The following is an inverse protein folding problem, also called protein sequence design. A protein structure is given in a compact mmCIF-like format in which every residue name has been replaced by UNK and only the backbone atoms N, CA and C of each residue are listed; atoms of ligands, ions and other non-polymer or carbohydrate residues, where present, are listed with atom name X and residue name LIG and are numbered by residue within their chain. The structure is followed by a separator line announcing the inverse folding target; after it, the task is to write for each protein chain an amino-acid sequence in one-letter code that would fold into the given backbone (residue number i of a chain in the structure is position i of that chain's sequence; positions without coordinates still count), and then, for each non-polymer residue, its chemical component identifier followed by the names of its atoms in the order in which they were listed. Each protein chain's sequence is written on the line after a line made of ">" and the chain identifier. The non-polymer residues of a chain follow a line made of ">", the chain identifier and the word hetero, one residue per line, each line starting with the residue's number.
data_IF_132097997710
#
_entry.id   IF_132097997710
#
_cell.length_a   1.000
_cell.length_b   1.000
_cell.length_c   1.000
_cell.angle_alpha   90.00
_cell.angle_beta   90.00
_cell.angle_gamma   90.00
#
_symmetry.space_group_name_H-M   'P 1'
#
loop_
_entity.id
_entity.type
_entity.pdbx_description
1 polymer ?
#
# COMPACT_ATOMS: atom_id res chain seq x y z
N UNK A 1 -28.30 19.59 -5.36
CA UNK A 1 -27.92 18.78 -6.24
C UNK A 1 -26.26 18.04 -6.15
N UNK A 2 -26.31 17.02 -6.40
CA UNK A 2 -24.88 15.84 -6.16
C UNK A 2 -23.35 16.33 -6.54
N UNK A 3 -22.69 16.61 -5.98
CA UNK A 3 -21.54 16.59 -6.38
C UNK A 3 -20.83 15.40 -7.21
N UNK A 4 -22.18 14.36 -7.77
CA UNK A 4 -21.00 13.01 -8.61
C UNK A 4 -21.80 13.32 -10.09
N UNK A 5 -22.17 14.40 -10.05
CA UNK A 5 -22.67 14.77 -11.48
C UNK A 5 -21.82 15.48 -12.85
N UNK A 6 -20.60 15.88 -12.18
CA UNK A 6 -19.33 16.16 -13.30
C UNK A 6 -17.61 16.25 -12.70
N UNK A 7 -17.05 15.45 -13.90
CA UNK A 7 -15.65 15.06 -13.92
C UNK A 7 -14.68 15.81 -13.19
N UNK A 8 -15.39 17.41 -13.70
CA UNK A 8 -14.52 18.54 -13.11
C UNK A 8 -14.12 18.62 -11.20
N UNK A 9 -15.33 17.98 -10.86
CA UNK A 9 -15.14 17.48 -8.95
C UNK A 9 -14.05 16.84 -8.60
N UNK A 10 -13.93 15.33 -9.12
CA UNK A 10 -13.17 14.67 -9.50
C UNK A 10 -11.61 15.35 -9.67
N UNK A 11 -11.29 16.08 -10.39
CA UNK A 11 -10.21 16.73 -10.84
C UNK A 11 -9.57 17.73 -9.63
N UNK A 12 -10.56 18.75 -9.38
CA UNK A 12 -9.88 19.50 -8.62
C UNK A 12 -9.32 18.75 -6.85
N UNK A 13 -10.21 17.58 -6.56
CA UNK A 13 -9.85 17.18 -5.19
C UNK A 13 -8.13 16.29 -5.89
N UNK A 14 -7.84 15.61 -6.97
CA UNK A 14 -6.57 14.98 -7.41
C UNK A 14 -5.85 15.64 -7.18
N UNK A 15 -5.86 17.20 -8.20
CA UNK A 15 -4.59 18.65 -7.90
C UNK A 15 -4.46 18.87 -6.60
N UNK A 16 -4.88 18.63 -5.61
CA UNK A 16 -4.87 18.99 -4.01
C UNK A 16 -4.10 18.64 -3.27
N UNK A 17 -3.77 17.41 -3.65
CA UNK A 17 -2.82 16.14 -2.87
C UNK A 17 -1.40 16.85 -2.94
N UNK A 18 -0.33 17.00 -2.21
CA UNK A 18 0.92 16.68 -2.52
C UNK A 18 2.01 15.94 -2.60
N UNK A 19 1.92 15.09 -3.68
CA UNK A 19 2.54 13.54 -3.76
C UNK A 19 4.06 14.01 -3.11
N UNK A 20 5.02 13.34 -3.14
CA UNK A 20 6.48 13.45 -3.33
C UNK A 20 7.14 13.53 -4.27
N UNK A 21 7.24 15.07 -5.24
CA UNK A 21 7.96 14.68 -6.53
C UNK A 21 9.39 15.30 -6.72
N UNK A 22 9.84 14.59 -7.57
CA UNK A 22 11.24 14.21 -8.37
C UNK A 22 11.71 15.57 -8.47
N UNK A 23 12.59 16.15 -8.01
CA UNK A 23 13.45 17.90 -8.43
C UNK A 23 14.10 17.77 -9.88
N UNK A 24 13.63 19.03 -10.30
CA UNK A 24 13.78 18.87 -11.68
C UNK A 24 14.86 18.33 -12.66
N UNK A 25 16.33 18.41 -11.97
CA UNK A 25 17.51 17.23 -11.99
C UNK A 25 17.51 15.72 -12.34
N UNK A 26 16.58 15.64 -10.94
CA UNK A 26 16.07 14.04 -11.16
C UNK A 26 15.03 13.72 -12.23
N UNK A 27 14.19 15.05 -12.29
CA UNK A 27 12.81 14.50 -13.13
C UNK A 27 13.63 14.43 -15.17
N UNK A 28 14.46 15.30 -15.22
CA UNK A 28 16.06 15.31 -16.57
C UNK A 28 16.69 14.01 -16.52
N UNK A 29 17.18 13.26 -15.41
CA UNK A 29 17.63 12.29 -15.18
C UNK A 29 17.25 10.91 -15.74
N UNK A 30 15.62 10.92 -14.95
CA UNK A 30 14.68 10.15 -14.99
C UNK A 30 14.30 9.95 -16.89
N UNK A 31 14.11 10.73 -17.38
CA UNK A 31 13.79 11.27 -19.18
C UNK A 31 15.18 11.19 -19.72
N UNK A 32 16.19 11.05 -19.19
CA UNK A 32 17.46 11.00 -20.18
C UNK A 32 17.02 9.72 -21.09
N UNK A 33 17.62 9.74 -22.76
CA UNK A 33 17.26 9.27 -23.27
C UNK A 33 18.01 7.85 -23.11
N UNK A 34 17.56 6.54 -23.35
CA UNK A 34 18.16 4.88 -23.40
C UNK A 34 19.02 5.11 -23.86
N UNK A 35 19.97 4.35 -23.12
CA UNK A 35 21.48 3.88 -24.15
C UNK A 35 21.93 2.53 -24.09
N UNK A 36 22.58 2.25 -24.66
CA UNK A 36 22.92 1.08 -25.19
C UNK A 36 23.13 0.07 -24.02
N UNK A 37 23.94 0.71 -23.39
CA UNK A 37 24.53 -0.06 -21.90
C UNK A 37 22.92 -0.94 -21.01
N UNK A 38 22.06 -0.15 -20.78
CA UNK A 38 20.59 0.05 -20.36
C UNK A 38 20.14 -1.13 -20.85
N UNK A 39 19.84 -1.11 -22.24
CA UNK A 39 19.38 -2.56 -23.44
C UNK A 39 20.39 -3.81 -23.19
N UNK A 40 21.59 -3.85 -22.56
CA UNK A 40 22.60 -4.85 -23.14
C UNK A 40 22.42 -5.50 -21.64
N UNK A 41 21.92 -4.67 -20.55
CA UNK A 41 21.99 -4.60 -18.88
C UNK A 41 20.57 -5.56 -19.19
N UNK A 42 19.30 -5.18 -19.38
CA UNK A 42 17.89 -5.78 -19.90
C UNK A 42 17.59 -6.77 -20.09
N UNK A 43 18.99 -7.03 -21.14
CA UNK A 43 18.87 -8.18 -22.14
C UNK A 43 19.38 -9.47 -21.37
N UNK A 44 20.16 -9.08 -20.74
CA UNK A 44 21.20 -10.31 -19.90
C UNK A 44 20.32 -10.41 -19.30
N UNK A 45 19.54 -9.60 -18.32
CA UNK A 45 18.17 -10.04 -17.27
C UNK A 45 17.44 -11.09 -17.97
N UNK A 46 17.15 -11.05 -18.66
CA UNK A 46 15.95 -11.82 -19.67
C UNK A 46 16.38 -13.50 -19.52
N UNK A 47 15.13 -13.88 -19.39
CA UNK A 47 15.00 -15.70 -19.11
C UNK A 47 14.51 -16.27 -20.66
N UNK A 48 15.83 -17.43 -20.60
CA UNK A 48 15.54 -18.15 -21.89
C UNK A 48 14.37 -19.13 -22.00
N UNK A 49 14.06 -19.75 -23.19
CA UNK A 49 12.97 -20.75 -23.99
C UNK A 49 11.88 -19.67 -23.27
N UNK A 50 11.30 -18.39 -23.46
CA UNK A 50 10.40 -18.05 -23.33
C UNK A 50 9.67 -18.38 -24.72
N UNK A 51 8.24 -18.45 -24.38
CA UNK A 51 7.41 -18.04 -25.82
C UNK A 51 7.41 -16.79 -26.06
N UNK A 52 7.80 -16.25 -27.77
CA UNK A 52 7.51 -15.51 -27.88
C UNK A 52 6.21 -14.47 -28.08
N UNK A 53 6.20 -13.44 -28.29
CA UNK A 53 4.80 -12.22 -28.27
C UNK A 53 4.47 -12.54 -30.18
N UNK A 54 3.74 -11.81 -30.19
CA UNK A 54 3.14 -12.42 -32.38
C UNK A 54 4.15 -11.97 -33.27
N UNK A 55 5.22 -11.08 -32.59
CA UNK A 55 6.77 -11.35 -34.02
C UNK A 55 7.07 -12.49 -34.11
N UNK A 56 7.32 -13.17 -32.95
CA UNK A 56 8.04 -14.97 -33.07
C UNK A 56 9.28 -14.66 -32.37
N UNK A 57 9.79 -12.98 -32.13
CA UNK A 57 11.09 -13.59 -32.03
C UNK A 57 11.24 -13.49 -30.17
N UNK A 58 12.07 -14.35 -29.84
CA UNK A 58 12.15 -15.16 -28.99
C UNK A 58 13.44 -14.39 -28.26
N UNK A 59 13.67 -14.73 -26.95
CA UNK A 59 14.80 -14.20 -25.77
C UNK A 59 16.48 -14.18 -26.43
N UNK A 60 16.04 -15.37 -26.63
CA UNK A 60 17.49 -16.07 -27.76
C UNK A 60 18.14 -14.84 -29.05
N UNK A 61 17.07 -14.32 -29.50
CA UNK A 61 17.37 -13.45 -30.36
C UNK A 61 18.15 -12.37 -30.12
N UNK A 62 17.47 -11.60 -29.10
CA UNK A 62 17.85 -10.25 -28.03
C UNK A 62 19.27 -10.82 -27.86
N UNK A 63 19.64 -12.06 -26.93
CA UNK A 63 20.62 -12.68 -26.36
C UNK A 63 21.95 -12.79 -27.29
N UNK A 64 21.57 -13.50 -28.18
CA UNK A 64 22.80 -13.44 -29.56
C UNK A 64 23.20 -12.81 -30.04
N UNK A 65 22.29 -11.95 -30.82
CA UNK A 65 22.14 -10.90 -31.97
C UNK A 65 22.65 -9.29 -31.01
N UNK A 66 22.47 -9.24 -29.63
CA UNK A 66 22.72 -7.75 -28.82
C UNK A 66 23.22 -7.13 -29.71
N UNK A 67 24.74 -7.28 -30.31
CA UNK A 67 25.75 -6.32 -30.80
C UNK A 67 25.12 -5.78 -31.71
N UNK A 68 24.27 -6.23 -32.67
CA UNK A 68 23.56 -6.15 -34.09
C UNK A 68 22.18 -5.54 -33.88
N UNK A 69 21.80 -5.38 -32.93
CA UNK A 69 20.30 -4.93 -32.62
C UNK A 69 20.33 -3.91 -32.01
N UNK A 70 20.89 -3.82 -30.76
CA UNK A 70 21.10 -2.43 -29.70
C UNK A 70 21.22 -1.34 -30.71
N UNK A 71 21.84 -0.59 -31.84
CA UNK A 71 21.67 0.61 -31.85
C UNK A 71 20.49 0.40 -32.83
N UNK A 72 19.63 -0.90 -33.28
CA UNK A 72 18.37 -0.81 -33.53
C UNK A 72 16.95 -0.34 -32.56
N UNK A 73 17.37 -0.84 -32.03
CA UNK A 73 16.69 -0.81 -30.67
C UNK A 73 16.44 0.35 -29.64
N UNK A 74 17.52 1.34 -29.64
CA UNK A 74 17.96 2.65 -28.84
C UNK A 74 16.86 3.98 -30.31
N UNK A 75 17.63 3.32 -31.54
CA UNK A 75 17.11 3.97 -32.70
C UNK A 75 15.00 3.89 -32.43
N UNK A 76 14.63 2.79 -31.91
CA UNK A 76 13.25 2.53 -31.81
C UNK A 76 12.94 3.00 -30.87
N UNK A 77 13.38 3.22 -29.64
CA UNK A 77 13.40 3.82 -28.54
C UNK A 77 13.19 5.47 -28.52
N UNK A 78 13.98 6.18 -29.30
CA UNK A 78 14.02 7.15 -29.26
C UNK A 78 12.79 7.74 -30.39
N UNK A 79 12.64 6.83 -30.99
CA UNK A 79 11.29 7.10 -32.00
C UNK A 79 10.31 7.02 -31.71
N UNK A 80 9.82 6.42 -30.45
CA UNK A 80 8.79 6.43 -29.55
C UNK A 80 8.90 7.37 -28.98
N UNK A 81 9.69 7.95 -28.31
CA UNK A 81 9.77 8.61 -27.26
C UNK A 81 9.20 10.45 -28.54
N UNK A 82 9.98 10.53 -29.14
CA UNK A 82 10.15 11.64 -30.17
C UNK A 82 8.20 11.61 -30.70
N UNK A 83 8.02 10.78 -31.01
CA UNK A 83 6.45 10.92 -31.97
C UNK A 83 5.53 10.41 -30.73
N UNK A 84 5.85 9.74 -29.64
CA UNK A 84 4.93 9.62 -28.81
C UNK A 84 4.45 8.42 -28.99
N UNK A 85 4.08 7.35 -30.35
CA UNK A 85 3.82 6.57 -30.61
C UNK A 85 4.37 5.19 -30.77
N UNK A 86 3.78 4.26 -30.19
CA UNK A 86 4.48 3.13 -30.35
C UNK A 86 4.18 2.18 -31.49
N UNK A 87 4.99 1.77 -31.94
CA UNK A 87 4.87 1.07 -33.53
C UNK A 87 3.79 -0.08 -33.11
N UNK A 88 2.73 -0.43 -34.67
CA UNK A 88 1.29 -1.20 -34.14
C UNK A 88 1.91 -2.01 -33.43
N UNK A 89 2.96 -3.09 -34.00
CA UNK A 89 3.79 -4.59 -34.23
C UNK A 89 3.49 -4.10 -32.01
N UNK A 90 4.10 -3.36 -31.46
CA UNK A 90 4.48 -3.40 -30.10
C UNK A 90 3.34 -3.57 -29.27
N UNK A 91 2.49 -2.87 -29.97
CA UNK A 91 1.09 -2.96 -29.41
C UNK A 91 0.37 -4.53 -29.66
N UNK A 92 0.58 -5.62 -30.20
CA UNK A 92 0.03 -6.52 -30.39
C UNK A 92 0.26 -7.50 -29.45
N UNK A 93 -0.37 -7.68 -28.69
CA UNK A 93 -0.41 -9.11 -28.01
C UNK A 93 -1.37 -10.12 -28.32
N UNK A 94 -0.82 -11.52 -27.97
CA UNK A 94 -1.75 -12.97 -27.64
C UNK A 94 -1.98 -12.76 -26.81
N UNK A 95 -3.46 -12.48 -26.84
CA UNK A 95 -4.34 -13.43 -25.55
C UNK A 95 -4.58 -14.87 -25.65
N UNK A 96 -4.18 -15.34 -24.82
CA UNK A 96 -4.32 -16.78 -24.88
C UNK A 96 -4.75 -17.43 -23.64
N UNK A 97 -5.38 -18.08 -23.58
CA UNK A 97 -6.08 -18.51 -22.32
C UNK A 97 -5.09 -19.79 -21.69
N UNK A 98 -4.45 -19.30 -20.52
CA UNK A 98 -4.20 -20.83 -20.03
C UNK A 98 -4.90 -21.70 -19.57
N UNK A 99 -5.58 -22.48 -19.22
CA UNK A 99 -6.41 -23.43 -18.56
C UNK A 99 -5.87 -23.46 -17.34
N UNK A 100 -6.44 -23.01 -16.28
CA UNK A 100 -6.03 -23.07 -14.77
C UNK A 100 -6.39 -24.64 -14.83
N UNK A 101 -4.90 -25.48 -14.60
CA UNK A 101 -5.24 -27.24 -14.38
C UNK A 101 -6.26 -27.68 -13.60
N UNK A 102 -7.33 -28.44 -13.89
CA UNK A 102 -7.94 -29.19 -12.87
C UNK A 102 -9.26 -28.49 -12.63
N UNK A 103 -9.72 -27.21 -13.54
CA UNK A 103 -10.90 -26.94 -12.91
C UNK A 103 -11.91 -26.98 -14.56
N UNK A 104 -12.92 -27.27 -14.80
CA UNK A 104 -13.65 -27.31 -15.75
C UNK A 104 -13.70 -26.56 -16.96
N UNK A 105 -13.41 -27.24 -18.09
CA UNK A 105 -12.85 -26.05 -19.43
C UNK A 105 -14.19 -25.56 -19.85
N UNK A 106 -15.61 -26.02 -19.60
CA UNK A 106 -16.49 -25.80 -19.86
C UNK A 106 -16.82 -23.98 -19.46
N UNK A 107 -16.10 -23.61 -18.18
CA UNK A 107 -16.59 -22.28 -17.28
C UNK A 107 -14.97 -21.33 -17.22
N UNK A 108 -15.62 -19.95 -18.03
CA UNK A 108 -14.94 -18.84 -18.00
C UNK A 108 -13.93 -18.68 -17.01
N UNK A 109 -14.18 -19.00 -15.59
CA UNK A 109 -13.27 -18.71 -14.68
C UNK A 109 -11.93 -19.61 -14.72
N UNK A 110 -12.24 -20.94 -15.48
CA UNK A 110 -10.86 -21.98 -15.47
C UNK A 110 -10.11 -21.46 -15.77
N UNK A 111 -9.85 -20.29 -17.35
CA UNK A 111 -8.77 -20.22 -17.73
C UNK A 111 -8.33 -18.82 -16.77
N UNK A 112 -6.98 -19.15 -16.70
CA UNK A 112 -5.73 -17.92 -17.12
C UNK A 112 -5.43 -16.82 -17.97
N UNK A 113 -5.88 -15.64 -17.97
CA UNK A 113 -5.64 -14.99 -19.54
C UNK A 113 -4.26 -14.70 -18.98
N UNK A 114 -3.71 -15.20 -20.29
CA UNK A 114 -1.98 -14.69 -20.90
C UNK A 114 -1.98 -14.03 -21.58
N UNK A 115 -1.12 -12.77 -21.58
CA UNK A 115 -0.55 -11.97 -22.52
C UNK A 115 0.49 -12.13 -22.95
N UNK A 116 0.82 -12.69 -23.91
CA UNK A 116 2.39 -12.63 -24.41
C UNK A 116 2.48 -11.38 -25.20
N UNK A 117 3.19 -10.83 -24.68
CA UNK A 117 3.96 -9.46 -25.21
C UNK A 117 5.04 -9.53 -25.61
N UNK A 118 5.68 -8.58 -27.03
CA UNK A 118 6.65 -8.81 -28.07
C UNK A 118 8.15 -8.89 -26.59
N UNK A 119 8.84 -9.36 -27.15
CA UNK A 119 9.98 -9.21 -26.21
C UNK A 119 10.79 -7.75 -26.11
N UNK A 120 10.35 -7.15 -26.84
CA UNK A 120 11.05 -5.14 -27.24
C UNK A 120 10.45 -4.66 -26.06
N UNK A 121 8.42 -4.52 -26.00
CA UNK A 121 8.06 -4.22 -25.01
C UNK A 121 8.53 -4.67 -23.22
N UNK A 122 8.95 -5.70 -23.16
CA UNK A 122 9.23 -6.45 -22.05
C UNK A 122 10.88 -5.96 -21.51
N UNK A 123 11.69 -5.48 -22.87
CA UNK A 123 13.12 -5.20 -22.62
C UNK A 123 12.71 -3.65 -22.21
N UNK A 124 12.09 -2.87 -22.69
CA UNK A 124 12.04 -1.79 -23.01
C UNK A 124 11.00 -1.16 -21.61
N UNK A 125 10.12 -1.72 -20.92
CA UNK A 125 9.12 -1.82 -19.77
C UNK A 125 10.65 -1.93 -18.57
N UNK A 126 11.20 -2.88 -19.17
CA UNK A 126 12.32 -3.77 -17.99
C UNK A 126 13.82 -2.59 -17.44
N UNK A 127 14.26 -1.36 -18.66
CA UNK A 127 14.70 -0.19 -18.47
C UNK A 127 14.44 0.69 -17.88
N UNK A 128 13.18 1.04 -18.15
CA UNK A 128 11.62 1.89 -17.47
C UNK A 128 11.61 1.67 -16.11
N UNK A 129 11.47 0.66 -15.85
CA UNK A 129 11.19 0.37 -14.29
C UNK A 129 12.70 0.33 -13.43
N UNK A 130 13.75 -0.13 -14.09
CA UNK A 130 14.84 -0.03 -13.43
C UNK A 130 15.56 1.65 -12.98
N UNK A 131 15.30 2.19 -14.44
CA UNK A 131 15.63 3.84 -13.99
C UNK A 131 14.73 4.50 -12.89
N UNK A 132 13.27 4.13 -12.36
CA UNK A 132 12.19 4.43 -12.24
C UNK A 132 12.53 4.21 -10.52
N UNK A 133 13.08 2.63 -10.53
CA UNK A 133 13.23 2.08 -9.33
C UNK A 133 14.20 2.47 -8.71
N UNK A 134 15.13 3.57 -9.14
CA UNK A 134 16.15 4.50 -8.00
C UNK A 134 15.76 5.70 -7.68
N UNK A 135 14.44 6.48 -8.01
CA UNK A 135 13.35 6.94 -7.42
C UNK A 135 12.66 6.64 -6.18
N UNK A 136 12.27 5.14 -6.29
CA UNK A 136 10.77 5.18 -5.50
C UNK A 136 11.21 4.75 -4.38
N UNK A 137 12.41 4.73 -3.61
CA UNK A 137 12.65 4.82 -2.04
C UNK A 137 12.53 6.29 -1.56
N UNK A 138 12.24 7.02 -2.83
CA UNK A 138 12.12 9.04 -2.08
C UNK A 138 10.56 9.26 -2.49
N UNK A 139 9.68 8.17 -3.13
CA UNK A 139 8.68 8.27 -3.81
C UNK A 139 7.54 7.15 -2.70
N UNK A 140 7.63 6.79 -1.76
CA UNK A 140 7.37 5.33 -1.35
C UNK A 140 7.91 5.35 0.06
N UNK A 141 6.93 4.99 0.98
CA UNK A 141 6.87 5.46 2.63
C UNK A 141 7.47 3.66 3.19
N UNK A 142 8.41 4.07 4.06
CA UNK A 142 8.81 3.00 4.88
C UNK A 142 8.02 1.63 5.41
N UNK A 143 6.59 2.41 5.32
CA UNK A 143 5.96 1.63 6.71
C UNK A 143 5.12 1.14 6.18
N UNK A 144 4.89 0.37 5.25
CA UNK A 144 4.41 0.17 4.05
C UNK A 144 4.89 -2.17 4.69
N UNK A 145 5.49 -1.69 5.86
CA UNK A 145 6.45 -3.52 6.38
C UNK A 145 5.92 -3.36 7.31
N UNK A 146 5.28 -3.52 8.06
CA UNK A 146 4.65 -3.75 9.65
C UNK A 146 4.74 -5.62 10.04
N UNK A 147 6.02 -5.56 10.41
CA UNK A 147 6.52 -7.18 11.07
C UNK A 147 7.18 -6.30 12.18
N UNK A 148 7.67 -7.40 13.18
CA UNK A 148 8.87 -7.14 13.73
C UNK A 148 9.82 -7.59 13.00
N UNK A 149 11.69 -6.97 12.91
CA UNK A 149 12.33 -7.67 12.38
C UNK A 149 13.23 -9.24 12.82
N UNK A 150 13.25 -9.51 11.63
CA UNK A 150 13.64 -11.06 11.91
C UNK A 150 12.66 -12.21 12.62
N UNK A 151 11.19 -11.45 12.46
CA UNK A 151 10.45 -12.54 13.54
C UNK A 151 10.03 -13.63 12.05
N UNK A 152 10.02 -14.94 12.55
CA UNK A 152 8.90 -16.08 12.31
C UNK A 152 7.27 -14.85 11.68
N UNK A 153 7.26 -15.66 10.53
CA UNK A 153 5.84 -16.19 10.06
C UNK A 153 5.62 -17.28 9.60
N UNK A 154 4.47 -17.77 10.19
CA UNK A 154 4.12 -19.53 10.19
C UNK A 154 2.43 -19.12 9.52
N UNK A 155 2.31 -19.90 8.83
CA UNK A 155 0.79 -20.05 7.76
C UNK A 155 0.33 -21.44 8.12
N UNK A 156 -0.47 -21.36 8.26
CA UNK A 156 -1.51 -23.17 8.33
C UNK A 156 -2.66 -22.45 7.17
N UNK A 157 -2.39 -23.91 6.18
CA UNK A 157 -3.10 -23.43 4.77
C UNK A 157 -4.38 -24.51 4.73
N UNK A 158 -5.52 -24.31 4.47
CA UNK A 158 -6.63 -25.20 4.40
C UNK A 158 -7.14 -24.90 2.61
N UNK A 159 -6.58 -25.78 1.88
CA UNK A 159 -7.55 -25.78 0.54
C UNK A 159 -8.83 -26.53 0.61
N UNK A 160 -10.05 -26.01 0.37
CA UNK A 160 -11.01 -26.72 0.30
C UNK A 160 -10.88 -27.99 -0.38
N UNK A 161 -10.94 -29.83 -0.37
CA UNK A 161 -10.78 -30.52 -1.04
C UNK A 161 -12.50 -30.51 -1.50
N UNK A 162 -13.17 -30.61 -2.11
CA UNK A 162 -14.07 -30.97 -3.05
C UNK A 162 -14.01 -32.72 -3.26
N UNK A 163 -14.67 -33.72 -2.43
CA UNK A 163 -14.98 -35.14 -2.56
C UNK A 163 -15.37 -35.58 -4.43
N UNK A 164 -16.01 -34.37 -4.83
CA UNK A 164 -16.68 -34.87 -6.07
C UNK A 164 -15.82 -34.44 -7.17
N UNK A 165 -14.62 -33.68 -6.89
CA UNK A 165 -13.80 -33.13 -8.20
C UNK A 165 -12.79 -34.46 -8.32
N UNK A 166 -12.71 -34.69 -9.68
CA UNK A 166 -11.65 -36.11 -9.68
C UNK A 166 -10.17 -35.50 -9.28
N UNK A 167 -9.41 -36.64 -8.76
CA UNK A 167 -8.26 -36.39 -8.77
C UNK A 167 -7.73 -36.66 -9.89
N UNK A 168 -6.74 -35.89 -10.54
CA UNK A 168 -5.87 -35.72 -11.91
C UNK A 168 -5.31 -36.94 -12.01
N UNK A 169 -5.35 -37.43 -13.01
CA UNK A 169 -4.18 -39.10 -12.93
C UNK A 169 -3.38 -38.37 -14.05
N UNK A 170 -2.44 -38.81 -13.85
CA UNK A 170 -1.07 -38.85 -14.23
C UNK A 170 -0.03 -37.64 -13.84
N UNK A 171 0.76 -37.81 -13.10
CA UNK A 171 1.75 -36.99 -11.99
C UNK A 171 3.08 -37.33 -13.06
N UNK A 172 2.91 -38.15 -14.39
CA UNK A 172 4.69 -38.44 -14.96
C UNK A 172 4.90 -37.41 -15.76
N UNK A 173 3.82 -36.10 -16.76
CA UNK A 173 4.25 -35.59 -17.28
C UNK A 173 4.18 -33.81 -17.31
N UNK A 174 3.77 -33.54 -15.85
CA UNK A 174 4.26 -32.58 -15.94
C UNK A 174 5.52 -31.47 -15.75
N UNK A 175 5.36 -30.62 -16.33
CA UNK A 175 6.54 -29.37 -16.25
C UNK A 175 6.21 -28.64 -15.45
N UNK A 176 7.00 -28.83 -14.70
CA UNK A 176 6.65 -27.54 -13.21
C UNK A 176 5.66 -27.72 -12.22
N UNK A 177 5.53 -26.59 -11.75
CA UNK A 177 4.58 -26.60 -10.56
C UNK A 177 2.89 -27.14 -11.24
N UNK A 178 2.29 -28.03 -10.33
CA UNK A 178 0.84 -28.25 -10.17
C UNK A 178 0.23 -27.33 -10.25
N UNK A 179 -0.87 -26.93 -11.14
CA UNK A 179 -1.66 -25.76 -11.36
C UNK A 179 -3.11 -26.10 -10.51
N UNK A 180 -3.43 -27.13 -10.41
CA UNK A 180 -4.44 -27.70 -9.38
C UNK A 180 -4.30 -27.25 -8.03
N UNK A 181 -2.61 -27.23 -6.95
CA UNK A 181 -2.83 -26.91 -5.70
C UNK A 181 -2.49 -26.02 -5.66
N UNK A 182 -2.55 -25.01 -4.45
CA UNK A 182 -1.92 -24.16 -4.05
C UNK A 182 -0.74 -24.22 -3.62
N UNK A 183 0.37 -22.94 -4.26
CA UNK A 183 1.20 -23.13 -3.68
C UNK A 183 1.59 -21.70 -2.83
N UNK A 184 3.13 -21.82 -1.87
CA UNK A 184 3.61 -20.41 -1.93
C UNK A 184 4.86 -20.79 -2.79
N UNK A 185 5.27 -19.39 -3.53
CA UNK A 185 5.83 -18.72 -4.61
C UNK A 185 7.37 -18.32 -3.51
N UNK A 186 8.46 -18.26 -3.76
CA UNK A 186 10.10 -18.12 -2.82
C UNK A 186 10.80 -17.38 -4.26
N UNK A 187 11.44 -16.14 -4.29
CA UNK A 187 12.61 -15.91 -4.98
C UNK A 187 13.56 -15.16 -4.44
N UNK A 188 14.83 -15.21 -4.34
CA UNK A 188 15.39 -14.14 -3.77
C UNK A 188 15.33 -12.54 -4.36
N UNK A 189 14.85 -11.70 -3.69
CA UNK A 189 14.43 -10.00 -4.05
C UNK A 189 15.79 -9.78 -4.84
N UNK A 190 14.99 -8.91 -5.76
CA UNK A 190 15.93 -8.12 -7.25
C UNK A 190 16.86 -9.29 -8.12
N UNK A 191 16.96 -10.85 -8.02
CA UNK A 191 17.64 -11.72 -8.58
C UNK A 191 16.33 -12.57 -9.34
N UNK A 192 16.17 -12.56 -10.25
CA UNK A 192 15.44 -13.31 -11.33
C UNK A 192 16.56 -13.85 -12.37
N UNK A 193 17.65 -14.39 -11.81
CA UNK A 193 18.61 -15.73 -12.41
C UNK A 193 18.50 -17.19 -11.70
N UNK A 194 18.13 -16.96 -10.33
CA UNK A 194 18.28 -17.56 -9.56
C UNK A 194 16.56 -18.78 -9.70
N UNK A 195 16.04 -19.57 -10.36
CA UNK A 195 15.20 -20.22 -10.36
C UNK A 195 14.08 -20.37 -8.92
N UNK A 196 12.85 -19.75 -9.14
CA UNK A 196 12.41 -19.41 -7.97
C UNK A 196 11.39 -21.01 -7.61
N UNK A 197 11.47 -20.89 -6.34
CA UNK A 197 10.44 -22.49 -5.72
C UNK A 197 9.27 -22.65 -5.57
N UNK A 198 8.23 -23.01 -6.27
CA UNK A 198 7.02 -23.43 -5.71
C UNK A 198 6.72 -24.45 -4.71
N UNK A 199 5.97 -24.36 -3.65
CA UNK A 199 6.13 -25.06 -3.01
C UNK A 199 4.47 -25.25 -2.61
N UNK A 200 4.04 -26.84 -3.19
CA UNK A 200 2.86 -27.06 -3.09
C UNK A 200 1.93 -27.23 -1.35
N UNK A 201 0.93 -26.96 -1.43
CA UNK A 201 0.19 -26.80 -0.21
C UNK A 201 -1.28 -27.53 0.00
N UNK A 202 -1.32 -28.52 0.62
CA UNK A 202 -2.49 -28.97 0.55
C UNK A 202 -3.28 -28.56 1.77
N UNK A 203 -4.25 -29.55 2.06
CA UNK A 203 -4.77 -29.32 3.15
C UNK A 203 -4.40 -29.55 4.61
N UNK A 204 -3.83 -28.57 5.11
CA UNK A 204 -3.25 -28.69 6.96
C UNK A 204 -2.03 -28.36 6.76
N UNK A 205 -1.69 -28.14 5.22
CA UNK A 205 -0.35 -27.83 5.42
C UNK A 205 0.43 -26.43 6.14
N UNK A 206 1.21 -27.04 6.72
CA UNK A 206 2.24 -25.55 7.44
C UNK A 206 3.10 -25.57 6.89
N UNK A 207 3.44 -24.03 6.39
CA UNK A 207 5.19 -23.36 6.26
C UNK A 207 5.29 -22.35 6.89
N UNK A 208 6.60 -22.08 7.20
CA UNK A 208 7.42 -21.02 8.17
C UNK A 208 8.36 -20.27 7.55
N UNK A 209 8.38 -19.07 7.40
CA UNK A 209 9.54 -18.26 6.93
C UNK A 209 10.50 -17.57 8.27
N UNK A 210 11.15 -18.03 8.01
CA UNK A 210 12.26 -17.95 9.70
C UNK A 210 13.02 -16.61 9.53
N UNK A 211 13.67 -15.93 10.45
CA UNK A 211 14.72 -14.94 10.57
C UNK A 211 14.49 -13.84 9.45
N UNK A 212 15.39 -14.05 8.79
CA UNK A 212 15.89 -13.01 7.77
C UNK A 212 14.83 -13.25 6.37
N UNK A 213 14.23 -14.07 5.98
CA UNK A 213 13.29 -14.94 5.10
C UNK A 213 12.87 -13.65 4.04
N UNK A 214 11.89 -13.25 5.30
CA UNK A 214 11.23 -12.23 4.71
C UNK A 214 11.41 -10.80 4.15
N UNK A 215 12.87 -10.70 4.26
CA UNK A 215 13.74 -9.66 4.12
C UNK A 215 14.17 -9.75 2.71
N UNK A 216 15.10 -10.82 2.84
CA UNK A 216 16.07 -11.69 1.83
C UNK A 216 15.18 -11.81 0.72
N UNK A 217 14.02 -12.57 0.76
CA UNK A 217 13.32 -13.12 -0.47
C UNK A 217 11.51 -12.59 -0.28
N UNK A 218 11.18 -12.13 -2.02
CA UNK A 218 9.37 -11.76 -1.94
C UNK A 218 9.24 -13.17 -2.53
N UNK A 219 7.95 -13.06 -1.57
CA UNK A 219 6.97 -14.39 -1.54
C UNK A 219 6.03 -14.23 -2.51
N UNK A 220 5.22 -15.18 -2.90
CA UNK A 220 3.55 -14.66 -3.36
C UNK A 220 2.65 -15.68 -3.43
N UNK A 221 1.52 -15.78 -3.41
CA UNK A 221 0.80 -17.29 -3.03
C UNK A 221 0.16 -17.16 -4.90
N UNK A 222 0.48 -18.61 -5.09
CA UNK A 222 0.00 -19.07 -6.19
C UNK A 222 -1.22 -20.32 -6.30
N UNK A 223 -2.33 -18.83 -6.70
CA UNK A 223 -3.90 -19.60 -6.94
C UNK A 223 -3.62 -21.21 -7.36
N UNK A 224 -4.18 -21.91 -6.29
CA UNK A 224 -4.82 -23.25 -6.76
C UNK A 224 -6.38 -23.01 -7.33
N UNK A 225 -6.81 -24.07 -7.42
CA UNK A 225 -8.39 -24.00 -7.95
C UNK A 225 -9.23 -23.89 -7.15
N UNK A 226 -8.96 -24.79 -5.81
CA UNK A 226 -10.26 -24.78 -4.83
C UNK A 226 -10.48 -23.66 -3.79
N UNK A 227 -11.14 -23.03 -3.58
CA UNK A 227 -11.39 -22.10 -2.32
C UNK A 227 -9.94 -22.59 -1.57
N UNK A 228 -9.54 -21.56 -0.88
CA UNK A 228 -8.52 -21.73 0.42
C UNK A 228 -8.98 -20.40 1.21
N UNK A 229 -8.25 -21.47 2.44
CA UNK A 229 -8.23 -20.29 3.50
C UNK A 229 -6.63 -20.36 4.33
N UNK A 230 -6.66 -19.32 4.74
CA UNK A 230 -4.99 -19.67 5.30
C UNK A 230 -4.84 -18.40 6.85
N UNK A 231 -4.55 -19.14 7.59
CA UNK A 231 -4.08 -18.66 8.87
C UNK A 231 -2.75 -18.17 9.12
N UNK A 232 -2.44 -16.86 8.60
CA UNK A 232 -0.86 -16.00 8.95
C UNK A 232 -1.13 -15.75 10.02
N UNK A 233 -0.23 -16.17 10.64
CA UNK A 233 0.49 -15.86 12.66
C UNK A 233 1.44 -15.10 11.95
N UNK A 234 1.68 -13.86 12.05
CA UNK A 234 2.59 -13.02 12.88
C UNK A 234 2.97 -12.71 14.18
N UNK A 235 4.58 -12.08 14.28
CA UNK A 235 4.68 -11.35 15.28
C UNK A 235 4.48 -9.47 14.74
N UNK A 236 3.18 -8.94 14.91
CA UNK A 236 3.19 -7.51 14.69
C UNK A 236 4.30 -6.45 15.59
N UNK A 237 5.18 -5.64 14.93
CA UNK A 237 5.40 -4.95 15.58
C UNK A 237 4.44 -3.75 16.25
N UNK A 238 4.83 -3.88 17.20
CA UNK A 238 3.08 -3.31 17.97
C UNK A 238 3.25 -2.46 19.23
N UNK A 239 4.94 -2.11 18.76
CA UNK A 239 5.73 -0.60 20.07
C UNK A 239 4.72 -0.17 20.39
N UNK A 240 3.88 0.96 19.02
CA UNK A 240 2.80 1.66 19.41
C UNK A 240 1.71 1.26 18.87
N UNK A 241 1.13 -0.17 18.69
CA UNK A 241 0.03 -0.39 18.08
C UNK A 241 -1.13 -0.96 19.53
N UNK A 242 -0.92 -0.87 20.59
CA UNK A 242 -1.75 -1.55 21.30
C UNK A 242 -2.36 -0.86 21.62
N UNK A 243 -3.55 -0.93 22.83
CA UNK A 243 -4.71 -0.29 23.39
C UNK A 243 -3.73 0.27 24.91
N UNK A 244 -2.81 -0.41 25.20
CA UNK A 244 -2.57 0.04 26.69
C UNK A 244 -1.62 0.68 26.64
N UNK A 245 -0.62 0.72 25.18
CA UNK A 245 -0.03 2.17 25.00
C UNK A 245 -0.81 2.83 24.00
N UNK A 246 -1.15 2.99 23.34
CA UNK A 246 -2.63 4.63 23.53
C UNK A 246 -3.11 5.25 24.09
N UNK A 247 -3.53 4.01 25.17
CA UNK A 247 -4.31 4.93 26.53
C UNK A 247 -2.99 5.32 27.01
N UNK A 248 -1.84 4.94 27.59
CA UNK A 248 -0.92 5.41 28.11
C UNK A 248 -0.66 7.20 27.61
N UNK A 249 -0.41 6.90 26.46
CA UNK A 249 -0.18 8.27 25.52
C UNK A 249 -1.22 9.41 25.99
N UNK A 250 -2.45 9.07 26.02
CA UNK A 250 -3.64 9.81 26.10
C UNK A 250 -3.34 9.80 27.47
N UNK A 251 -3.00 9.97 28.41
CA UNK A 251 -2.95 9.56 29.89
C UNK A 251 -1.67 10.72 30.19
N UNK A 252 -0.31 10.71 29.41
CA UNK A 252 0.63 11.65 29.46
C UNK A 252 0.10 13.08 28.86
N UNK A 253 -0.74 12.72 27.74
CA UNK A 253 -1.06 14.49 27.19
C UNK A 253 -2.08 15.13 27.96
N UNK A 254 -3.02 14.35 29.03
CA UNK A 254 -3.92 14.54 29.89
C UNK A 254 -3.31 15.23 30.96
N UNK A 255 -2.61 15.16 31.59
CA UNK A 255 -1.73 15.20 32.48
C UNK A 255 -2.00 16.73 32.87
N UNK A 256 -1.36 17.65 31.64
CA UNK A 256 -1.22 18.80 31.43
C UNK A 256 -2.74 19.30 31.44
N UNK A 257 -4.04 18.88 31.70
CA UNK A 257 -5.35 19.20 31.82
C UNK A 257 -5.53 18.87 33.06
N UNK A 258 -6.44 20.17 34.01
CA UNK A 258 -7.00 20.26 34.67
C UNK A 258 -8.57 20.67 34.76
N UNK A 259 -9.71 19.80 35.24
CA UNK A 259 -10.90 19.66 34.90
C UNK A 259 -11.48 21.33 36.25
N UNK A 260 -11.75 22.77 35.88
CA UNK A 260 -12.83 22.94 37.63
C UNK A 260 -13.61 21.89 37.90
N UNK A 261 -14.23 21.97 39.03
CA UNK A 261 -14.98 21.35 39.57
C UNK A 261 -16.62 21.56 39.52
N UNK A 262 -16.62 22.83 39.36
CA UNK A 262 -18.06 23.40 39.09
C UNK A 262 -18.31 24.03 37.61
N UNK A 263 -17.65 24.29 36.83
CA UNK A 263 -17.58 24.64 35.06
C UNK A 263 -17.57 23.95 34.03
N UNK A 264 -16.67 22.79 34.45
CA UNK A 264 -16.36 21.99 33.28
C UNK A 264 -15.17 22.56 32.72
N UNK A 265 -14.72 23.48 32.72
CA UNK A 265 -13.46 23.92 32.10
C UNK A 265 -12.47 23.26 32.23
N UNK A 266 -11.76 23.48 31.11
CA UNK A 266 -10.43 22.88 31.11
C UNK A 266 -9.48 23.75 31.08
N UNK A 267 -8.21 23.90 32.20
CA UNK A 267 -7.14 24.53 32.27
C UNK A 267 -5.71 23.93 31.90
N UNK A 268 -5.35 24.61 31.52
CA UNK A 268 -3.75 23.70 30.90
C UNK A 268 -2.90 24.42 32.46
N UNK A 269 -2.20 23.29 32.72
CA UNK A 269 -1.38 23.92 34.30
C UNK A 269 0.71 24.08 33.72
N UNK A 270 0.50 23.99 32.06
CA UNK A 270 1.34 24.74 31.27
C UNK A 270 1.44 25.14 30.14
N UNK A 271 2.39 25.78 29.51
CA UNK A 271 2.45 26.28 28.42
C UNK A 271 4.12 26.07 27.65
N UNK A 272 4.37 25.05 28.58
CA UNK A 272 5.89 25.06 28.20
C UNK A 272 5.77 24.11 26.82
N UNK A 273 6.78 24.75 25.47
CA UNK A 273 6.69 24.05 24.43
C UNK A 273 6.45 22.98 24.09
N UNK A 274 7.69 22.52 24.87
CA UNK A 274 8.00 20.66 24.81
C UNK A 274 6.87 20.07 25.09
N UNK A 275 6.06 20.54 26.28
CA UNK A 275 4.79 20.25 26.60
C UNK A 275 3.69 20.32 25.43
N UNK A 276 3.31 21.23 24.92
CA UNK A 276 2.56 21.37 24.10
C UNK A 276 2.85 20.97 23.12
N UNK A 277 3.92 20.67 22.13
CA UNK A 277 3.82 19.96 21.23
C UNK A 277 4.03 18.70 21.30
N UNK A 278 4.43 18.18 22.16
CA UNK A 278 4.07 16.51 22.63
C UNK A 278 2.17 16.44 23.23
N UNK A 279 1.47 17.43 23.34
CA UNK A 279 0.34 16.90 23.90
C UNK A 279 -0.65 16.81 22.22
N UNK A 280 0.37 17.78 21.03
CA UNK A 280 -0.54 17.92 20.06
C UNK A 280 0.38 16.97 18.78
N UNK A 281 1.18 16.41 19.50
CA UNK A 281 1.50 15.24 18.46
C UNK A 281 0.73 13.84 19.22
N UNK A 282 0.39 13.65 20.31
CA UNK A 282 -0.69 12.40 20.49
C UNK A 282 -1.81 12.32 20.10
N UNK A 283 -2.34 14.19 19.94
CA UNK A 283 -3.81 14.08 19.56
C UNK A 283 -3.52 14.08 18.30
N UNK A 284 -2.85 13.96 17.60
CA UNK A 284 -2.91 13.45 16.07
C UNK A 284 -2.57 12.21 15.90
N UNK A 285 -1.86 11.08 16.97
CA UNK A 285 -1.76 10.05 16.73
C UNK A 285 -2.86 9.11 17.58
N UNK A 286 -3.55 10.33 18.17
CA UNK A 286 -5.02 8.87 18.40
C UNK A 286 -5.75 9.44 17.91
N UNK A 287 -6.18 10.30 16.96
CA UNK A 287 -7.12 10.88 15.80
C UNK A 287 -6.63 10.39 14.32
N UNK A 288 -5.49 9.84 13.68
CA UNK A 288 -5.58 9.20 12.61
C UNK A 288 -4.76 7.68 12.54
N UNK A 289 -4.07 7.27 13.50
CA UNK A 289 -3.70 5.99 13.67
C UNK A 289 -4.51 4.98 14.26
N UNK A 290 -5.84 5.58 15.06
CA UNK A 290 -6.84 4.92 16.26
C UNK A 290 -8.29 5.07 15.22
N UNK A 291 -8.44 6.27 15.69
CA UNK A 291 -10.02 7.05 15.70
C UNK A 291 -10.55 7.03 14.14
N UNK A 292 -9.44 7.61 12.66
CA UNK A 292 -10.16 7.53 11.60
C UNK A 292 -10.00 6.01 11.17
N UNK A 293 -8.56 5.35 11.57
CA UNK A 293 -8.30 3.82 10.78
C UNK A 293 -9.92 2.76 11.33
N UNK A 294 -10.13 3.07 12.57
CA UNK A 294 -11.08 2.00 13.27
C UNK A 294 -12.86 3.00 12.48
N UNK A 295 -13.18 4.03 12.47
CA UNK A 295 -14.27 4.06 11.60
C UNK A 295 -14.54 4.24 10.19
N UNK A 296 -13.35 4.32 9.65
CA UNK A 296 -13.37 4.21 8.04
C UNK A 296 -13.90 2.41 7.56
N UNK A 297 -13.58 1.52 8.48
CA UNK A 297 -14.30 0.49 8.14
C UNK A 297 -15.21 -0.02 8.36
N UNK A 298 -16.03 1.21 8.50
CA UNK A 298 -16.98 0.61 8.89
C UNK A 298 -17.99 -0.26 10.15
N UNK A 299 -17.17 -0.36 11.39
CA UNK A 299 -17.53 -1.18 12.09
C UNK A 299 -17.83 -2.55 12.03
N UNK A 300 -17.43 -3.17 10.55
CA UNK A 300 -17.41 -4.18 10.44
C UNK A 300 -17.62 -5.50 11.42
N UNK A 301 -16.38 -5.26 11.96
CA UNK A 301 -15.82 -6.18 13.74
C UNK A 301 -16.99 -6.48 14.55
N UNK A 302 -18.39 -5.28 14.57
CA UNK A 302 -19.68 -5.56 15.66
C UNK A 302 -20.08 -6.80 15.03
N UNK A 303 -19.65 -7.54 13.89
CA UNK A 303 -20.37 -8.69 13.40
C UNK A 303 -19.50 -9.73 13.85
N UNK A 304 -18.54 -9.74 14.32
CA UNK A 304 -18.02 -10.44 14.91
C UNK A 304 -17.63 -10.60 16.54
N UNK A 305 -17.39 -9.29 17.11
CA UNK A 305 -16.99 -8.99 18.45
C UNK A 305 -17.44 -7.74 18.75
N UNK A 306 -17.81 -6.73 19.29
CA UNK A 306 -18.12 -5.55 20.50
C UNK A 306 -16.77 -5.24 21.03
N UNK A 307 -15.79 -5.74 21.32
CA UNK A 307 -14.41 -5.59 22.29
C UNK A 307 -14.20 -3.74 21.74
N UNK A 308 -14.04 -3.64 20.49
CA UNK A 308 -13.47 -2.07 20.61
C UNK A 308 -14.54 -1.35 20.60
N UNK A 309 -15.66 -1.79 21.00
CA UNK A 309 -16.41 -0.65 21.54
C UNK A 309 -16.61 0.50 22.33
N UNK A 310 -16.34 0.22 23.37
CA UNK A 310 -15.98 1.01 24.74
C UNK A 310 -14.59 1.31 24.65
N UNK A 311 -13.19 0.72 24.27
CA UNK A 311 -12.29 1.62 24.17
C UNK A 311 -11.99 2.16 23.11
N UNK A 312 -12.99 2.55 21.77
CA UNK A 312 -13.00 3.78 21.05
C UNK A 312 -13.99 4.68 21.46
N UNK A 313 -15.13 4.32 22.40
CA UNK A 313 -15.69 5.29 22.89
C UNK A 313 -14.74 6.50 24.04
N UNK A 314 -13.91 5.47 24.65
CA UNK A 314 -12.90 6.15 25.58
C UNK A 314 -11.31 7.39 25.17
N UNK A 315 -11.38 6.19 23.72
CA UNK A 315 -10.17 7.02 23.21
C UNK A 315 -10.88 8.60 21.94
N UNK A 316 -12.30 8.57 21.55
CA UNK A 316 -13.32 9.51 21.33
C UNK A 316 -13.19 10.68 22.81
N UNK A 317 -13.07 10.27 23.34
CA UNK A 317 -13.54 11.03 25.18
C UNK A 317 -11.91 12.00 25.25
N UNK A 318 -10.61 11.01 25.53
CA UNK A 318 -9.63 11.48 25.30
C UNK A 318 -9.59 12.72 23.93
N UNK A 319 -9.52 12.15 22.72
CA UNK A 319 -9.65 12.95 21.27
C UNK A 319 -10.30 14.57 22.16
N UNK A 320 -11.64 14.16 22.31
CA UNK A 320 -12.67 15.66 22.28
C UNK A 320 -12.28 16.65 23.48
N UNK A 321 -10.87 15.69 24.20
CA UNK A 321 -10.71 16.77 25.60
C UNK A 321 -8.92 17.08 25.09
N UNK A 322 -8.56 16.73 24.35
CA UNK A 322 -7.25 17.36 23.70
C UNK A 322 -7.84 18.71 22.52
N UNK A 323 -8.35 18.16 22.19
CA UNK A 323 -9.51 19.51 21.10
C UNK A 323 -9.40 20.38 21.63
N UNK A 324 -10.14 20.48 23.20
CA UNK A 324 -10.59 21.77 24.22
C UNK A 324 -9.17 21.88 24.31
N UNK A 325 -8.40 21.43 24.57
CA UNK A 325 -6.43 21.45 24.97
C UNK A 325 -6.12 22.68 23.94
N UNK A 326 -6.15 22.21 22.82
CA UNK A 326 -5.78 23.15 21.67
C UNK A 326 -6.20 24.21 21.55
N UNK A 327 -7.73 24.55 21.74
CA UNK A 327 -8.40 25.78 21.77
C UNK A 327 -7.94 26.59 22.66
N UNK A 328 -7.63 26.27 23.98
CA UNK A 328 -7.10 26.75 24.85
C UNK A 328 -5.80 27.46 24.70
N UNK A 329 -5.02 26.72 24.38
CA UNK A 329 -3.19 26.66 23.48
C UNK A 329 -3.80 28.25 22.60
N UNK A 330 -4.10 28.34 21.75
CA UNK A 330 -4.37 29.22 20.86
C UNK A 330 -5.03 30.43 21.12
N UNK A 331 -5.80 30.32 22.47
CA UNK A 331 -7.10 31.42 23.01
C UNK A 331 -5.77 32.04 23.61
N UNK A 332 -4.61 31.62 24.32
CA UNK A 332 -3.87 32.25 25.22
C UNK A 332 -2.41 32.67 24.51
N UNK A 333 -1.95 32.08 23.38
CA UNK A 333 -1.98 32.64 22.37
C UNK A 333 -2.22 34.06 21.62
N UNK A 334 -3.54 33.88 21.86
CA UNK A 334 -3.87 35.17 20.91
C UNK A 334 -4.29 36.01 22.04
N UNK A 335 -4.04 35.90 23.60
CA UNK A 335 -4.30 37.38 24.22
C UNK A 335 -3.32 38.04 23.94
N UNK A 336 -4.25 39.52 24.57
CA UNK A 336 -3.45 40.66 24.09
C UNK A 336 -2.28 41.16 24.95
N UNK A 337 -2.71 40.68 26.00
CA UNK A 337 -0.99 40.42 27.45
C UNK A 337 -0.55 39.48 27.41
N UNK A 338 -0.33 38.57 26.45
CA UNK A 338 0.73 37.40 25.83
C UNK A 338 2.23 38.14 25.06
N UNK A 339 2.90 38.16 25.60
CA UNK A 339 4.23 38.43 24.80
C UNK A 339 4.36 38.44 23.61
N UNK A 340 4.83 39.24 22.79
CA UNK A 340 4.98 38.54 21.16
C UNK A 340 6.69 37.62 21.31
N UNK A 341 7.00 37.55 21.90
CA UNK A 341 8.57 36.43 21.86
C UNK A 341 8.03 34.77 22.06
N UNK A 342 6.54 35.07 23.55
CA UNK A 342 5.97 33.74 24.28
C UNK A 342 5.34 33.60 22.98
N UNK A 343 4.20 34.26 22.20
CA UNK A 343 3.28 34.11 21.14
C UNK A 343 4.34 33.29 20.27
N UNK A 344 5.12 33.95 19.98
CA UNK A 344 6.08 33.37 18.67
C UNK A 344 6.85 31.68 19.10
N UNK A 345 6.85 31.70 20.33
CA UNK A 345 7.28 30.09 20.61
C UNK A 345 6.28 29.28 20.89
N UNK A 346 5.06 29.60 21.32
CA UNK A 346 4.12 28.96 21.48
C UNK A 346 3.84 28.24 20.02
N UNK A 347 3.31 29.54 19.10
CA UNK A 347 3.20 28.47 17.72
C UNK A 347 4.17 28.27 16.97
N UNK A 348 5.79 27.93 16.91
CA UNK A 348 6.60 27.31 16.14
C UNK A 348 6.73 25.86 17.03
N UNK A 349 5.72 25.71 18.44
CA UNK A 349 6.32 24.24 18.43
C UNK A 349 4.64 23.51 18.46
N UNK A 350 3.33 24.12 17.73
CA UNK A 350 2.30 23.74 17.64
C UNK A 350 1.98 23.43 16.10
N UNK A 351 2.97 24.28 15.67
CA UNK A 351 2.25 24.97 13.87
C UNK A 351 2.56 23.55 13.42
N UNK A 352 3.86 22.57 13.44
CA UNK A 352 3.83 21.67 12.68
C UNK A 352 2.34 20.63 12.58
N UNK A 353 2.50 20.21 13.81
CA UNK A 353 1.00 19.20 14.20
C UNK A 353 -0.44 19.89 14.18
N UNK A 354 -0.29 21.31 13.86
CA UNK A 354 -1.84 21.57 13.29
C UNK A 354 -1.45 21.77 11.86
N UNK A 355 -0.52 21.48 10.72
CA UNK A 355 -0.75 21.23 9.89
C UNK A 355 -0.69 20.38 9.02
N UNK A 356 0.01 19.46 9.96
CA UNK A 356 -0.17 17.69 9.37
C UNK A 356 -1.67 17.42 9.95
N UNK A 357 -2.14 17.84 10.92
CA UNK A 357 -3.37 17.72 11.06
C UNK A 357 -4.20 18.00 10.03
N UNK A 358 -4.59 19.28 9.41
CA UNK A 358 -5.35 20.13 8.81
C UNK A 358 -5.34 19.09 7.43
N UNK A 359 -4.14 18.45 7.25
CA UNK A 359 -3.63 17.54 5.90
C UNK A 359 -4.13 16.27 5.69
N UNK A 360 -3.81 15.71 6.90
CA UNK A 360 -4.48 14.71 7.17
C UNK A 360 -6.30 14.42 7.04
N UNK A 361 -6.56 15.35 7.61
CA UNK A 361 -8.14 15.57 7.82
C UNK A 361 -8.93 15.86 6.19
N UNK A 362 -7.95 16.41 5.64
CA UNK A 362 -8.22 16.41 4.51
C UNK A 362 -8.30 15.15 3.60
N UNK A 363 -7.34 14.80 3.61
CA UNK A 363 -6.90 13.04 2.85
C UNK A 363 -8.13 12.35 3.29
N UNK A 364 -8.02 12.22 4.70
CA UNK A 364 -9.30 11.18 5.04
C UNK A 364 -10.46 11.41 5.04
N UNK A 365 -10.89 12.68 4.61
CA UNK A 365 -12.16 12.99 4.29
C UNK A 365 -12.71 12.55 2.86
N UNK A 366 -11.54 12.96 1.74
CA UNK A 366 -11.58 12.10 0.33
C UNK A 366 -11.71 11.30 0.02
N UNK A 367 -10.22 10.75 1.09
CA UNK A 367 -10.34 8.86 1.28
C UNK A 367 -12.00 8.48 1.28
N UNK A 368 -12.78 8.67 2.39
CA UNK A 368 -13.65 8.27 3.20
C UNK A 368 -15.16 8.80 1.45
N UNK A 369 -14.70 9.55 0.79
CA UNK A 369 -15.56 10.11 -0.25
C UNK A 369 -15.53 9.50 -1.28
N UNK A 370 -14.59 8.89 -1.67
CA UNK A 370 -14.15 8.20 -3.13
C UNK A 370 -15.09 7.20 -3.36
N UNK A 371 -15.43 6.94 -4.85
CA UNK A 371 -16.57 5.94 -5.58
C UNK A 371 -16.30 4.23 -5.14
N UNK A 372 -15.04 4.56 -4.94
CA UNK A 372 -14.63 3.03 -4.50
C UNK A 372 -14.83 2.67 -2.94
N UNK A 373 -14.94 3.39 -1.87
CA UNK A 373 -15.58 3.42 -0.55
C UNK A 373 -16.88 3.30 -0.61
N UNK A 374 -17.43 3.85 -1.53
CA UNK A 374 -19.53 3.71 -1.19
C UNK A 374 -19.46 2.46 -1.81
N UNK A 375 -18.66 1.64 -2.71
CA UNK A 375 -18.78 0.46 -3.31
C UNK A 375 -18.71 -0.75 -2.22
N UNK A 376 -18.11 -0.52 -0.78
CA UNK A 376 -19.01 -1.53 -0.21
C UNK A 376 -19.49 -1.49 0.75
N UNK A 377 -20.45 -2.46 0.79
CA UNK A 377 -21.64 -2.71 1.18
C UNK A 377 -21.31 -2.02 2.57
N UNK A 378 -22.05 -1.31 2.71
CA UNK A 378 -22.36 -0.48 4.30
C UNK A 378 -21.63 0.38 5.11
N UNK A 379 -21.07 1.52 4.31
CA UNK A 379 -21.03 2.43 5.57
C UNK A 379 -22.15 2.84 5.40
N UNK A 380 -22.79 3.63 6.71
CA UNK A 380 -23.75 3.40 6.99
C UNK A 380 -23.83 5.07 7.04
N UNK A 381 -24.61 5.83 6.70
CA UNK A 381 -24.98 7.67 6.77
C UNK A 381 -24.67 7.50 8.11
N UNK A 382 -24.75 7.07 8.77
CA UNK A 382 -24.18 7.12 10.02
C UNK A 382 -22.44 7.38 10.33
N UNK A 383 -21.82 6.41 10.12
CA UNK A 383 -20.74 6.66 9.82
C UNK A 383 -19.81 8.00 8.94
N UNK A 384 -20.57 8.10 7.71
CA UNK A 384 -19.87 9.42 7.66
C UNK A 384 -20.20 10.84 8.09
N UNK A 385 -21.50 10.73 8.67
CA UNK A 385 -22.27 11.58 9.82
C UNK A 385 -21.57 12.01 11.23
N UNK A 386 -20.62 10.73 11.92
CA UNK A 386 -19.86 10.28 13.04
C UNK A 386 -18.52 11.15 12.32
N UNK A 387 -17.88 11.25 11.51
CA UNK A 387 -17.16 11.41 10.96
C UNK A 387 -16.63 13.22 10.47
N UNK A 388 -17.93 13.21 9.67
CA UNK A 388 -18.27 14.88 9.10
C UNK A 388 -18.81 15.27 10.21
N UNK A 389 -19.21 15.23 12.05
CA UNK A 389 -19.85 16.13 12.88
C UNK A 389 -18.89 16.62 13.33
N UNK A 390 -17.45 16.35 13.03
CA UNK A 390 -16.32 17.42 13.94
C UNK A 390 -15.45 17.29 12.50
N UNK A 391 -15.64 17.86 11.29
CA UNK A 391 -15.21 18.79 9.85
C UNK A 391 -15.19 20.06 10.32
N UNK A 392 -16.30 20.71 10.84
CA UNK A 392 -17.02 21.92 10.89
C UNK A 392 -16.86 22.16 12.16
N UNK A 393 -15.83 22.44 13.66
CA UNK A 393 -15.47 23.10 14.46
C UNK A 393 -13.78 23.17 14.46
#
# INVERSE_FOLDING_TARGET
>A
MNPYESPEACCQFCESLHFPALSPDQLVSLNAPLDGIEFQLATKQLKLAKAPGPNGLGTEFYKILQELIVSLFVQMADMIWDTQVTGSSLNHVYITVLPKHGKNAKLVSSYKLISLLSQDIKILASILASQLGCFLPQLIHPDQIGCVERSTVAVYNYSYKDPLVPKMKDKEDLKGRDPAIWHIGLKIAWDIKTPGLAVPLYPGDSYFMLDDLNMTHQHCVLSGLQPRFSSTHRVAESSTGTLEYIFARCQVALQNSEKKTDSGIIILKSLEGTLIEQVEKIHNEVEFEWLRQFWFQGNRYRKCSNWWHQPMMKLEDFWKEMEVMTHVVLCEARKVECPVEKRHEIINYILPSLTERQELRKEWIDRCRSVSSCAQEGLSETCVQLMMRHAND
#
